data_IF_697155837441
#
_entry.id   IF_697155837441
#
_cell.length_a   1.000
_cell.length_b   1.000
_cell.length_c   1.000
_cell.angle_alpha   90.00
_cell.angle_beta   90.00
_cell.angle_gamma   90.00
#
_symmetry.space_group_name_H-M   'P 1'
#
loop_
_entity.id
_entity.type
_entity.pdbx_description
1 polymer ?
#
# COMPACT_ATOMS: atom_id res chain seq x y z
N UNK A 1 38.38 17.67 -8.28
CA UNK A 1 37.67 16.97 -7.05
C UNK A 1 35.89 17.05 -8.01
N UNK A 2 35.35 16.09 -8.23
CA UNK A 2 33.94 16.13 -8.86
C UNK A 2 33.16 15.55 -7.40
N UNK A 3 32.31 17.09 -7.00
CA UNK A 3 31.59 16.57 -5.76
C UNK A 3 30.70 15.32 -6.51
N UNK A 4 30.58 14.35 -6.03
CA UNK A 4 29.08 13.31 -6.10
C UNK A 4 28.30 13.43 -5.47
N UNK A 5 27.53 14.34 -5.86
CA UNK A 5 26.18 14.66 -5.51
C UNK A 5 25.56 13.22 -6.24
N UNK A 6 25.29 12.50 -4.70
CA UNK A 6 24.56 11.03 -5.24
C UNK A 6 23.41 12.13 -5.54
N UNK A 7 22.64 11.76 -6.31
CA UNK A 7 21.63 11.72 -6.90
C UNK A 7 20.65 10.62 -6.23
N UNK A 8 20.12 11.06 -4.97
CA UNK A 8 18.95 10.00 -4.61
C UNK A 8 18.75 9.09 -5.64
N UNK A 9 18.84 8.00 -5.55
CA UNK A 9 18.20 7.29 -6.75
C UNK A 9 16.71 7.19 -6.88
N UNK A 10 16.15 7.44 -7.73
CA UNK A 10 14.67 7.49 -7.55
C UNK A 10 13.98 5.95 -7.29
N UNK A 11 13.03 6.18 -6.47
CA UNK A 11 12.55 4.82 -5.77
C UNK A 11 11.27 4.31 -6.89
N UNK A 12 11.27 5.21 -7.94
CA UNK A 12 10.66 4.63 -9.55
C UNK A 12 11.31 4.55 -10.44
N UNK A 13 10.78 2.93 -11.26
CA UNK A 13 11.73 2.87 -12.31
C UNK A 13 10.83 2.44 -13.40
N UNK A 14 10.89 2.69 -14.44
CA UNK A 14 10.13 2.67 -15.68
C UNK A 14 11.07 1.21 -16.69
N UNK A 15 10.42 0.34 -17.36
CA UNK A 15 10.95 -0.62 -18.41
C UNK A 15 10.61 -0.11 -19.48
N UNK A 16 11.67 -0.43 -20.05
CA UNK A 16 11.44 0.10 -21.92
C UNK A 16 10.65 1.53 -21.91
N UNK A 17 11.19 2.40 -21.44
CA UNK A 17 10.60 3.84 -21.18
C UNK A 17 10.28 4.09 -22.30
N UNK A 18 11.10 3.54 -23.52
CA UNK A 18 10.78 4.22 -25.20
C UNK A 18 9.63 3.46 -25.91
N UNK A 19 8.85 2.67 -25.23
CA UNK A 19 7.72 2.16 -25.38
C UNK A 19 6.47 2.90 -24.70
N UNK A 20 6.34 3.73 -24.36
CA UNK A 20 5.56 4.57 -22.91
C UNK A 20 5.14 6.30 -23.64
N UNK A 21 3.86 6.36 -23.66
CA UNK A 21 3.61 7.70 -24.31
C UNK A 21 4.04 8.40 -22.32
N UNK A 22 4.72 9.84 -23.27
CA UNK A 22 5.32 10.24 -21.95
C UNK A 22 3.98 10.91 -21.17
N UNK A 23 2.93 11.32 -21.67
CA UNK A 23 1.79 11.49 -20.85
C UNK A 23 1.26 10.81 -19.73
N UNK A 24 1.47 9.07 -19.89
CA UNK A 24 1.47 8.24 -18.72
C UNK A 24 2.25 8.06 -18.01
N UNK A 25 3.86 8.35 -18.53
CA UNK A 25 4.98 8.43 -17.68
C UNK A 25 4.44 9.31 -16.39
N UNK A 26 4.17 10.70 -16.56
CA UNK A 26 4.11 11.53 -16.12
C UNK A 26 2.89 11.30 -15.25
N UNK A 27 2.06 10.95 -15.58
CA UNK A 27 0.84 10.33 -14.72
C UNK A 27 1.21 9.18 -13.47
N UNK A 28 2.05 8.38 -14.32
CA UNK A 28 2.46 7.31 -12.96
C UNK A 28 3.60 7.98 -12.03
N UNK A 29 4.49 8.67 -12.26
CA UNK A 29 5.20 9.70 -12.11
C UNK A 29 4.57 10.62 -10.53
N UNK A 30 3.28 11.29 -10.97
CA UNK A 30 2.50 11.89 -10.01
C UNK A 30 1.83 10.77 -9.35
N UNK A 31 1.30 9.46 -10.07
CA UNK A 31 0.32 9.11 -8.97
C UNK A 31 0.72 7.41 -8.48
N UNK A 32 2.15 7.10 -8.80
CA UNK A 32 2.65 6.52 -7.84
C UNK A 32 4.21 6.49 -7.28
N UNK A 33 3.76 6.80 -5.73
CA UNK A 33 5.02 7.37 -5.12
C UNK A 33 5.56 6.82 -3.62
N UNK A 34 6.73 7.03 -3.35
CA UNK A 34 7.24 6.10 -2.44
C UNK A 34 8.02 7.28 -1.90
N UNK A 35 8.12 7.19 -0.28
CA UNK A 35 9.08 8.17 0.23
C UNK A 35 9.40 7.38 1.18
N UNK A 36 10.92 7.46 0.98
CA UNK A 36 11.86 6.75 2.08
C UNK A 36 11.78 7.44 3.57
N UNK A 37 12.41 6.59 4.55
CA UNK A 37 12.35 7.23 6.33
C UNK A 37 10.99 7.70 6.47
N UNK A 38 10.31 7.38 5.88
CA UNK A 38 8.59 7.89 6.68
C UNK A 38 8.04 7.61 7.87
N UNK A 39 8.52 6.51 8.55
CA UNK A 39 8.55 5.70 9.62
C UNK A 39 9.68 5.71 10.44
N UNK A 40 10.26 6.00 11.21
CA UNK A 40 11.31 5.74 12.46
C UNK A 40 11.73 4.24 13.06
N UNK A 41 12.61 3.85 12.89
CA UNK A 41 12.80 2.78 13.46
C UNK A 41 12.41 2.52 14.79
N UNK A 42 12.10 3.37 15.60
CA UNK A 42 11.42 3.65 16.87
C UNK A 42 9.96 3.20 16.88
N UNK A 43 9.32 4.20 15.50
CA UNK A 43 7.81 3.89 15.47
C UNK A 43 7.26 2.56 14.78
N UNK A 44 8.37 2.02 13.97
CA UNK A 44 8.51 0.58 13.40
C UNK A 44 8.39 -0.59 14.63
N UNK A 45 9.17 0.00 15.36
CA UNK A 45 9.40 -0.98 16.78
C UNK A 45 7.60 -0.78 17.49
N UNK A 46 7.35 0.43 17.82
CA UNK A 46 5.90 0.50 18.28
C UNK A 46 4.86 -0.31 17.51
N UNK A 47 5.31 -0.29 16.24
CA UNK A 47 3.61 -0.89 15.41
C UNK A 47 4.00 -2.54 15.64
N UNK A 48 5.48 -2.97 15.63
CA UNK A 48 5.64 -4.15 16.18
C UNK A 48 5.22 -4.87 17.26
N UNK A 49 5.56 -3.99 18.38
CA UNK A 49 5.26 -4.19 19.80
C UNK A 49 3.84 -4.58 19.19
N UNK A 50 2.66 -4.17 19.47
CA UNK A 50 0.87 -3.83 18.98
C UNK A 50 0.68 -4.97 17.90
N UNK A 51 1.47 -5.07 17.14
CA UNK A 51 0.85 -5.89 15.42
C UNK A 51 1.49 -7.65 16.38
N UNK A 52 2.69 -7.33 16.60
CA UNK A 52 3.33 -9.39 16.55
C UNK A 52 2.63 -10.11 17.70
N UNK A 53 1.74 -9.63 18.66
CA UNK A 53 1.53 -10.55 19.11
C UNK A 53 0.25 -10.92 18.92
N UNK A 54 -0.46 -10.80 18.05
CA UNK A 54 -1.52 -10.76 17.06
C UNK A 54 -1.18 -11.97 15.91
N UNK A 55 -0.59 -11.14 15.35
CA UNK A 55 -0.06 -11.88 14.11
C UNK A 55 0.81 -13.30 14.72
N UNK A 56 1.61 -13.30 14.85
CA UNK A 56 1.99 -15.00 15.40
C UNK A 56 1.42 -15.92 15.92
N UNK A 57 -0.16 -15.54 16.21
CA UNK A 57 -1.40 -16.38 16.30
C UNK A 57 -2.29 -17.07 15.08
N UNK A 58 -1.47 -16.35 14.37
CA UNK A 58 -2.19 -16.54 13.19
C UNK A 58 -1.23 -17.80 11.94
N UNK A 59 -1.97 -18.59 11.11
CA UNK A 59 -0.73 -19.41 10.22
C UNK A 59 -0.64 -18.92 9.16
N UNK A 60 0.13 -18.76 8.83
CA UNK A 60 0.48 -18.39 6.80
C UNK A 60 -0.78 -19.32 5.68
N UNK A 61 -1.72 -18.66 4.94
CA UNK A 61 -2.12 -19.07 4.13
C UNK A 61 -1.36 -19.07 3.40
N UNK A 62 -1.45 -20.18 2.12
CA UNK A 62 -0.45 -20.74 1.16
C UNK A 62 -1.45 -19.98 0.18
N UNK A 63 -3.33 -20.15 -0.24
CA UNK A 63 -3.60 -18.88 -1.16
C UNK A 63 -4.82 -18.37 -0.52
N UNK A 64 -5.52 -17.29 -1.13
CA UNK A 64 -6.48 -16.62 -1.34
C UNK A 64 -7.83 -17.29 -2.01
N UNK A 65 -9.18 -16.96 -2.14
CA UNK A 65 -10.11 -17.39 -2.80
C UNK A 65 -9.99 -17.14 -4.09
N UNK A 66 -9.35 -15.80 -4.13
CA UNK A 66 -9.04 -15.44 -4.68
C UNK A 66 -7.49 -15.44 -5.90
N UNK A 67 -6.87 -16.23 -5.18
CA UNK A 67 -5.30 -16.56 -5.58
C UNK A 67 -4.06 -15.27 -5.58
N UNK A 68 -4.81 -14.15 -4.88
CA UNK A 68 -3.86 -13.16 -5.40
C UNK A 68 -2.86 -12.82 -4.48
N UNK A 69 -2.70 -13.44 -2.72
CA UNK A 69 -1.53 -13.21 -2.34
C UNK A 69 -1.41 -14.64 -1.60
N UNK A 70 -0.20 -15.11 -1.74
CA UNK A 70 0.38 -16.42 -1.58
C UNK A 70 1.51 -16.36 0.02
N UNK A 71 1.67 -16.96 0.97
CA UNK A 71 2.31 -17.22 1.89
C UNK A 71 2.17 -16.33 2.83
N UNK A 72 1.13 -16.05 3.41
CA UNK A 72 0.41 -14.76 4.35
C UNK A 72 -0.29 -14.36 5.24
N UNK A 73 -0.48 -14.21 6.37
CA UNK A 73 -1.50 -13.56 6.95
C UNK A 73 -2.17 -12.36 7.21
N UNK A 74 -3.22 -12.42 7.76
CA UNK A 74 -3.78 -10.69 7.26
C UNK A 74 -4.59 -10.50 8.92
N UNK A 75 -4.82 -9.38 9.00
CA UNK A 75 -6.28 -8.85 9.71
C UNK A 75 -5.89 -7.19 9.75
N UNK A 76 -7.00 -7.11 10.37
CA UNK A 76 -7.92 -5.77 10.12
C UNK A 76 -7.76 -5.28 11.64
N UNK A 77 -7.49 -4.68 11.96
CA UNK A 77 -7.35 -3.38 13.16
C UNK A 77 -8.08 -2.44 13.29
N UNK A 78 -8.99 -2.00 13.81
CA UNK A 78 -10.01 -0.79 13.62
C UNK A 78 -9.39 0.44 15.26
N UNK A 79 -9.10 -0.12 16.19
CA UNK A 79 -8.15 0.55 17.62
C UNK A 79 -6.73 0.74 17.61
N UNK A 80 -6.14 1.81 17.68
CA UNK A 80 -4.76 1.47 17.67
C UNK A 80 -3.92 2.52 19.21
N UNK A 81 -2.99 1.80 19.59
CA UNK A 81 -2.49 2.96 20.91
C UNK A 81 -1.82 4.47 20.41
N UNK A 82 -2.02 5.03 20.63
CA UNK A 82 -1.68 6.18 21.13
C UNK A 82 -0.07 6.63 19.67
N UNK A 83 1.02 6.04 20.01
CA UNK A 83 1.46 6.47 19.25
C UNK A 83 2.21 5.90 17.81
N UNK A 84 1.28 4.69 17.91
CA UNK A 84 0.74 4.34 16.08
C UNK A 84 -0.25 4.91 15.82
N UNK A 85 -1.34 5.43 16.33
CA UNK A 85 -2.30 6.37 15.50
C UNK A 85 -1.69 7.99 15.38
N UNK A 86 -0.86 8.14 15.60
CA UNK A 86 0.09 9.78 15.59
C UNK A 86 0.82 9.27 13.65
N UNK A 87 1.08 8.15 13.85
CA UNK A 87 2.17 7.75 12.56
C UNK A 87 0.55 7.57 11.22
N UNK A 88 -0.81 6.29 11.90
CA UNK A 88 -1.37 6.38 10.85
C UNK A 88 -2.23 7.90 10.66
N UNK A 89 -2.26 9.12 11.87
CA UNK A 89 -2.71 10.44 11.55
C UNK A 89 -1.57 10.98 10.48
N UNK A 90 -0.78 11.05 10.59
CA UNK A 90 0.62 11.36 9.80
C UNK A 90 0.43 10.84 8.40
N UNK A 91 0.47 9.67 8.11
CA UNK A 91 0.35 8.76 6.82
C UNK A 91 -1.05 9.07 5.95
N UNK A 92 -2.53 9.40 7.16
CA UNK A 92 -3.87 9.97 6.36
C UNK A 92 -3.64 11.18 5.76
N UNK A 93 -2.92 12.25 6.83
CA UNK A 93 -3.10 13.73 6.01
C UNK A 93 -2.16 13.80 4.61
N UNK A 94 -0.98 13.10 4.65
CA UNK A 94 0.18 12.76 3.76
C UNK A 94 -0.79 12.50 2.46
N UNK A 95 -1.18 11.38 2.22
CA UNK A 95 -1.83 10.55 1.35
C UNK A 95 -3.23 11.02 0.98
N UNK A 96 -4.20 11.48 1.87
CA UNK A 96 -5.88 11.32 1.43
C UNK A 96 -6.26 12.99 1.75
N UNK A 97 -7.04 13.54 0.48
CA UNK A 97 -7.50 14.83 0.86
C UNK A 97 -7.87 14.91 2.26
N UNK A 98 -8.45 16.52 2.45
CA UNK A 98 -9.40 16.04 3.98
C UNK A 98 -10.65 15.96 3.84
N UNK A 99 -11.09 15.76 3.05
CA UNK A 99 -12.61 15.05 2.82
C UNK A 99 -12.94 13.98 2.41
N UNK A 100 -11.57 13.08 2.71
CA UNK A 100 -11.52 11.88 2.21
C UNK A 100 -11.99 11.01 3.15
N UNK A 101 -13.26 10.23 3.06
CA UNK A 101 -13.74 8.93 4.04
C UNK A 101 -13.13 8.09 4.28
N UNK A 102 -12.50 7.31 4.98
CA UNK A 102 -11.41 6.22 5.31
C UNK A 102 -12.08 4.75 5.52
N UNK A 103 -11.50 3.76 5.07
CA UNK A 103 -12.02 2.74 6.27
C UNK A 103 -11.72 2.91 7.72
N UNK A 104 -12.43 2.85 8.33
CA UNK A 104 -12.35 2.57 9.64
C UNK A 104 -11.48 1.39 10.03
N UNK A 105 -10.94 0.17 9.08
CA UNK A 105 -10.15 -0.86 9.48
C UNK A 105 -8.90 -0.48 8.80
N UNK A 106 -7.98 -0.25 9.54
CA UNK A 106 -6.32 -0.51 9.03
C UNK A 106 -6.30 -2.00 8.68
N UNK A 107 -5.87 -2.46 7.44
CA UNK A 107 -5.60 -3.78 7.26
C UNK A 107 -3.85 -3.58 7.44
N UNK A 108 -3.63 -4.78 8.01
CA UNK A 108 -2.35 -5.42 8.35
C UNK A 108 -2.08 -7.18 7.63
N UNK A 109 -1.40 -6.46 6.82
CA UNK A 109 -0.45 -7.54 6.03
C UNK A 109 1.34 -8.71 6.27
N UNK A 110 1.14 -9.72 6.44
CA UNK A 110 2.52 -9.97 7.41
C UNK A 110 2.55 -10.96 5.99
N UNK A 111 3.43 -10.79 4.84
CA UNK A 111 4.19 -11.69 4.23
C UNK A 111 5.02 -12.43 4.50
N UNK A 112 5.21 -14.04 4.36
CA UNK A 112 6.23 -14.80 4.38
C UNK A 112 7.71 -14.70 3.63
N UNK A 113 9.03 -14.33 4.12
CA UNK A 113 10.14 -14.44 2.83
C UNK A 113 9.83 -14.94 1.56
N UNK A 114 9.12 -15.81 1.65
CA UNK A 114 9.06 -16.65 0.03
C UNK A 114 7.64 -16.38 -0.40
N UNK A 115 6.68 -15.58 0.52
CA UNK A 115 5.67 -15.49 -0.32
C UNK A 115 5.54 -13.75 -1.60
N UNK A 116 4.39 -13.93 -1.64
CA UNK A 116 4.36 -12.77 -2.61
C UNK A 116 2.67 -12.26 -2.87
N UNK A 117 2.84 -11.31 -3.62
CA UNK A 117 1.50 -10.80 -4.53
C UNK A 117 1.01 -11.01 -5.65
N UNK A 118 0.39 -11.26 -6.64
CA UNK A 118 0.08 -11.82 -8.02
C UNK A 118 -0.16 -10.29 -8.07
N UNK A 119 -0.40 -10.31 -9.56
CA UNK A 119 -1.30 -8.85 -10.14
C UNK A 119 -2.32 -8.98 -9.93
N UNK A 120 -2.61 -7.74 -9.81
CA UNK A 120 -3.94 -7.14 -9.28
C UNK A 120 -4.39 -6.05 -9.29
N UNK A 121 -5.78 -5.79 -9.64
CA UNK A 121 -6.44 -4.47 -8.85
C UNK A 121 -6.85 -4.47 -8.00
N UNK A 122 -6.79 -3.73 -6.87
CA UNK A 122 -7.79 -3.41 -5.45
C UNK A 122 -9.69 -3.26 -5.97
N UNK A 123 -10.51 -4.03 -5.44
CA UNK A 123 -11.35 -4.18 -6.14
C UNK A 123 -12.19 -2.48 -5.45
N UNK A 124 -12.62 -1.98 -6.38
CA UNK A 124 -13.91 -0.63 -6.45
C UNK A 124 -14.93 -0.59 -6.03
N UNK A 125 -15.35 -1.67 -5.63
CA UNK A 125 -16.82 -1.84 -4.90
C UNK A 125 -16.26 -1.64 -3.39
N UNK A 126 -14.81 -1.80 -2.93
CA UNK A 126 -14.39 -1.67 -1.56
C UNK A 126 -13.48 -0.93 -1.25
N UNK A 127 -12.65 -0.46 -2.04
CA UNK A 127 -11.53 0.60 -2.28
C UNK A 127 -11.62 1.50 -3.02
N UNK A 128 -11.59 3.08 -2.47
CA UNK A 128 -11.91 4.31 -2.90
C UNK A 128 -10.45 4.77 -4.19
N UNK A 129 -10.34 5.52 -4.04
CA UNK A 129 -9.30 6.38 -5.48
C UNK A 129 -7.87 6.20 -4.79
N UNK A 130 -7.42 5.95 -3.66
CA UNK A 130 -6.13 6.00 -2.92
C UNK A 130 -5.67 4.47 -1.93
N UNK A 131 -4.61 4.10 -2.29
CA UNK A 131 -4.27 3.08 -1.40
C UNK A 131 -3.04 3.60 -0.85
N UNK A 132 -2.74 3.50 0.12
CA UNK A 132 -1.52 3.80 1.04
C UNK A 132 -1.10 3.07 1.93
N UNK A 133 0.41 2.84 2.11
CA UNK A 133 0.76 1.68 3.09
C UNK A 133 2.04 2.15 3.53
N UNK A 134 2.75 1.91 4.92
CA UNK A 134 3.93 1.74 4.86
C UNK A 134 4.58 0.76 4.86
N UNK A 135 5.84 0.13 4.78
CA UNK A 135 6.73 -0.87 4.70
C UNK A 135 7.39 -1.26 5.81
N UNK A 136 7.20 -2.46 6.47
CA UNK A 136 8.08 -2.64 7.98
C UNK A 136 8.80 -4.02 8.21
N UNK A 137 9.76 -4.15 8.73
CA UNK A 137 10.49 -5.46 8.55
C UNK A 137 11.55 -5.57 7.39
N UNK A 138 10.88 -5.40 6.24
CA UNK A 138 12.38 -5.99 5.38
C UNK A 138 11.63 -5.22 4.09
N UNK A 139 12.61 -4.75 2.89
CA UNK A 139 12.39 -4.25 1.59
C UNK A 139 11.71 -5.13 0.70
N UNK A 140 10.88 -4.31 -0.67
CA UNK A 140 10.70 -5.14 -1.50
C UNK A 140 10.19 -4.39 -2.96
N UNK A 141 10.30 -4.88 -3.78
CA UNK A 141 9.68 -4.95 -5.30
C UNK A 141 7.96 -4.91 -5.55
N UNK A 142 7.60 -3.77 -5.00
CA UNK A 142 6.44 -3.55 -5.62
C UNK A 142 6.02 -3.55 -7.43
N UNK A 143 5.66 -4.49 -8.19
CA UNK A 143 5.88 -4.45 -9.57
C UNK A 143 4.26 -3.38 -10.68
N UNK A 144 4.28 -2.70 -11.11
CA UNK A 144 3.37 -1.98 -11.47
C UNK A 144 3.12 -2.61 -13.24
N UNK A 145 1.86 -3.29 -13.50
CA UNK A 145 1.84 -3.42 -15.06
C UNK A 145 0.47 -3.17 -15.36
N UNK A 146 0.47 -2.35 -16.55
CA UNK A 146 -0.71 -1.85 -17.31
C UNK A 146 -1.38 -2.93 -17.87
N UNK A 147 -2.97 -2.44 -17.30
CA UNK A 147 -4.16 -3.74 -17.43
C UNK A 147 -4.14 -4.46 -19.15
N UNK A 148 -4.07 -3.37 -20.08
CA UNK A 148 -3.72 -3.69 -21.20
C UNK A 148 -2.63 -3.68 -22.08
N UNK A 149 -1.52 -3.53 -21.67
CA UNK A 149 -0.37 -3.56 -22.06
C UNK A 149 0.75 -4.03 -21.03
N UNK A 150 0.61 -4.96 -20.62
CA UNK A 150 1.42 -5.43 -19.40
C UNK A 150 2.68 -6.25 -19.68
N UNK A 151 2.95 -5.94 -20.65
CA UNK A 151 3.96 -6.26 -21.23
C UNK A 151 5.57 -5.10 -21.58
N UNK A 152 4.50 -3.98 -22.17
CA UNK A 152 5.22 -2.97 -22.56
C UNK A 152 5.10 -1.87 -21.17
N UNK A 153 4.06 -1.64 -21.08
CA UNK A 153 4.09 -0.30 -19.86
C UNK A 153 4.48 -1.38 -18.60
N UNK A 154 5.42 -1.42 -18.09
CA UNK A 154 6.24 -1.90 -16.81
C UNK A 154 6.52 -0.78 -15.86
N UNK A 155 6.00 -0.74 -14.67
CA UNK A 155 7.25 0.19 -13.81
C UNK A 155 7.23 -0.61 -12.43
N UNK A 156 8.63 -0.28 -11.92
CA UNK A 156 8.89 -0.69 -10.39
C UNK A 156 8.81 0.04 -9.64
N UNK A 157 8.48 -0.37 -8.37
CA UNK A 157 8.57 0.83 -6.84
C UNK A 157 9.25 -0.15 -5.83
N UNK A 158 10.39 0.50 -5.18
CA UNK A 158 11.40 0.16 -4.58
C UNK A 158 10.78 0.89 -3.05
N UNK A 159 9.94 -0.04 -2.69
CA UNK A 159 9.58 -0.31 -1.24
C UNK A 159 10.25 -0.61 0.16
N UNK A 160 11.54 0.26 0.33
CA UNK A 160 12.25 -0.30 1.22
C UNK A 160 11.18 -0.16 2.35
N UNK A 161 12.41 -1.00 3.85
CA UNK A 161 11.69 -0.78 5.52
C UNK A 161 11.74 0.35 5.58
N UNK A 162 10.57 0.79 5.97
CA UNK A 162 9.91 2.20 7.03
C UNK A 162 9.78 3.12 5.50
N UNK A 163 9.70 2.71 4.54
CA UNK A 163 9.09 3.57 3.65
C UNK A 163 7.74 3.68 3.69
N UNK A 164 6.97 4.87 3.17
CA UNK A 164 5.77 5.02 2.33
C UNK A 164 5.23 4.74 1.00
N UNK A 165 4.06 4.62 0.48
CA UNK A 165 3.73 4.39 -0.42
C UNK A 165 2.64 4.60 -1.40
N UNK A 166 1.78 5.21 -2.06
CA UNK A 166 0.85 5.84 -2.41
C UNK A 166 0.57 5.32 -3.60
N UNK A 167 -0.29 4.43 -4.06
CA UNK A 167 -1.11 4.39 -5.21
C UNK A 167 -2.75 5.34 -5.57
N UNK A 168 -2.89 6.19 -6.51
CA UNK A 168 -3.86 7.12 -6.66
C UNK A 168 -4.15 6.95 -8.28
N UNK A 169 -5.22 7.51 -8.91
CA UNK A 169 -5.29 7.85 -10.01
C UNK A 169 -5.01 6.66 -11.16
N UNK A 170 -4.63 6.94 -12.49
CA UNK A 170 -3.58 6.04 -13.25
C UNK A 170 -3.14 4.97 -12.51
N UNK A 171 -2.21 4.92 -11.76
CA UNK A 171 -1.28 3.87 -10.60
C UNK A 171 -2.62 2.99 -9.87
N UNK A 172 -3.66 3.48 -9.15
CA UNK A 172 -4.51 2.56 -8.78
C UNK A 172 -5.82 1.76 -9.81
N UNK A 173 -6.09 2.63 -10.96
CA UNK A 173 -6.84 1.98 -11.87
C UNK A 173 -6.91 1.17 -12.86
N UNK A 174 -5.32 1.17 -13.73
CA UNK A 174 -5.59 1.21 -14.70
C UNK A 174 -3.65 0.03 -14.67
N UNK A 175 -3.18 -0.08 -13.55
CA UNK A 175 -1.71 -0.96 -13.43
C UNK A 175 -2.12 -1.76 -11.74
N UNK A 176 -2.22 -3.50 -12.40
CA UNK A 176 -1.80 -4.00 -11.58
C UNK A 176 -0.53 -3.90 -10.83
N UNK A 177 -0.74 -3.98 -9.26
CA UNK A 177 0.05 -3.84 -8.56
C UNK A 177 0.40 -6.00 -8.17
N UNK A 178 1.83 -5.78 -7.81
CA UNK A 178 2.09 -7.17 -7.63
C UNK A 178 3.61 -6.51 -6.35
N UNK A 179 3.70 -7.91 -5.60
CA UNK A 179 4.88 -8.00 -5.00
C UNK A 179 5.86 -9.00 -5.43
N UNK A 180 6.91 -8.83 -5.98
CA UNK A 180 8.01 -9.71 -6.67
C UNK A 180 7.98 -10.90 -5.93
N UNK A 181 8.22 -12.21 -6.29
CA UNK A 181 8.70 -13.10 -5.28
C UNK A 181 10.22 -12.72 -5.21
N UNK A 182 11.01 -13.78 -4.53
CA UNK A 182 12.35 -13.70 -4.02
C UNK A 182 13.25 -13.78 -5.28
N UNK A 183 12.84 -15.12 -5.90
CA UNK A 183 13.65 -14.79 -7.45
C UNK A 183 13.58 -13.43 -8.93
N UNK A 184 12.45 -12.95 -8.53
CA UNK A 184 12.52 -11.46 -9.46
C UNK A 184 12.35 -10.47 -8.94
N UNK A 185 12.65 -10.67 -7.75
CA UNK A 185 12.57 -9.51 -6.99
C UNK A 185 13.64 -8.31 -6.98
N UNK A 186 14.05 -7.95 -8.12
CA UNK A 186 14.73 -6.90 -8.27
C UNK A 186 14.41 -5.41 -8.68
N UNK A 187 16.22 -4.22 -8.23
CA UNK A 187 15.40 -3.33 -8.86
C UNK A 187 16.79 -2.73 -9.17
N UNK A 188 16.38 -1.78 -10.55
CA UNK A 188 17.68 -1.39 -11.22
C UNK A 188 18.34 -2.28 -11.46
N UNK A 189 18.36 -3.24 -11.62
CA UNK A 189 19.14 -4.36 -11.96
C UNK A 189 19.89 -5.22 -10.57
N UNK A 190 19.51 -4.58 -9.38
CA UNK A 190 20.32 -5.21 -8.30
C UNK A 190 19.13 -5.87 -7.99
N UNK A 191 19.85 -7.18 -6.94
CA UNK A 191 18.98 -8.28 -6.30
C UNK A 191 18.34 -7.08 -4.73
N UNK A 192 16.83 -6.85 -4.46
CA UNK A 192 16.69 -7.08 -3.92
C UNK A 192 16.20 -8.20 -2.79
N UNK A 193 16.64 -8.67 -1.96
CA UNK A 193 16.43 -9.51 -0.85
C UNK A 193 15.37 -9.83 -0.14
N UNK A 194 14.59 -10.49 -0.37
CA UNK A 194 13.02 -11.39 0.11
C UNK A 194 13.49 -11.50 1.81
N UNK A 195 12.58 -11.12 2.61
CA UNK A 195 12.44 -11.67 4.14
C UNK A 195 10.91 -10.99 4.62
N UNK A 196 10.68 -11.60 5.94
CA UNK A 196 9.30 -11.23 6.60
C UNK A 196 9.28 -9.86 6.41
N UNK A 197 7.81 -9.43 5.34
CA UNK A 197 7.74 -8.53 5.59
C UNK A 197 6.04 -7.82 6.21
N UNK A 198 6.11 -6.45 6.61
CA UNK A 198 4.87 -6.60 7.29
C UNK A 198 4.20 -4.98 6.49
N UNK A 199 2.95 -5.17 6.01
CA UNK A 199 2.50 -3.24 5.46
C UNK A 199 1.41 -3.28 6.35
N UNK A 200 1.14 -2.29 6.93
CA UNK A 200 -0.20 -1.35 7.24
C UNK A 200 -0.71 -0.40 6.31
N UNK A 201 -1.79 -0.82 5.77
CA UNK A 201 -2.54 -0.28 4.70
C UNK A 201 -3.78 0.46 4.97
N UNK A 202 -4.28 1.58 4.48
CA UNK A 202 -4.73 2.50 4.32
C UNK A 202 -5.80 2.95 2.88
N UNK A 203 -7.15 2.74 3.16
CA UNK A 203 -7.74 2.58 2.03
C UNK A 203 -8.71 3.98 2.28
N UNK A 204 -9.34 4.60 1.12
CA UNK A 204 -10.11 5.99 1.30
C UNK A 204 -11.89 4.74 0.91
N UNK A 205 -13.05 5.00 1.22
CA UNK A 205 -14.05 4.53 1.00
C UNK A 205 -14.09 5.15 -0.71
N UNK A 206 -14.94 3.64 -1.57
CA UNK A 206 -15.53 4.13 -2.67
C UNK A 206 -16.28 5.38 -2.48
N UNK A 207 -16.75 6.48 -3.59
CA UNK A 207 -17.22 7.33 -3.09
C UNK A 207 -19.02 6.95 -3.24
N UNK A 208 -19.02 6.12 -3.84
CA UNK A 208 -21.13 5.86 -3.79
C UNK A 208 -21.30 5.36 -1.99
N UNK A 209 -20.10 4.62 -1.55
CA UNK A 209 -20.46 4.11 -0.23
C UNK A 209 -20.47 5.63 0.56
N UNK A 210 -19.26 6.57 0.43
CA UNK A 210 -19.16 7.63 1.10
C UNK A 210 -20.50 8.44 1.26
N UNK A 211 -21.08 8.47 0.23
CA UNK A 211 -22.49 9.13 0.14
C UNK A 211 -23.29 8.70 0.46
N UNK A 212 -23.50 7.46 0.68
CA UNK A 212 -24.33 6.43 1.72
C UNK A 212 -23.78 7.08 3.34
N UNK A 213 -22.91 6.92 3.64
CA UNK A 213 -22.11 6.66 5.05
C UNK A 213 -22.71 8.44 5.43
N UNK A 214 -22.71 9.44 5.02
CA UNK A 214 -23.06 10.58 4.90
C UNK A 214 -24.51 10.74 5.56
N UNK A 215 -24.93 10.07 4.17
CA UNK A 215 -26.70 10.10 4.53
C UNK A 215 -27.31 9.48 5.76
N UNK A 216 -26.54 8.14 6.33
CA UNK A 216 -26.50 7.63 7.46
C UNK A 216 -26.37 8.31 8.62
N UNK A 217 -25.12 8.89 8.81
CA UNK A 217 -24.84 9.98 9.99
C UNK A 217 -25.32 11.02 9.96
N UNK A 218 -26.44 11.40 9.07
CA UNK A 218 -27.18 12.60 9.11
C UNK A 218 -28.66 12.27 9.77
N UNK A 219 -29.01 11.00 10.09
CA UNK A 219 -30.11 10.67 10.07
C UNK A 219 -30.21 10.55 11.78
N UNK A 220 -30.69 12.00 12.11
CA UNK A 220 -30.95 11.68 13.38
C UNK A 220 -32.33 10.94 14.23
N UNK A 221 -32.44 9.53 14.76
CA UNK A 221 -33.15 8.86 15.07
C UNK A 221 -34.12 9.80 16.32
N UNK A 222 -35.19 10.41 16.06
CA UNK A 222 -35.53 10.76 17.18
C UNK A 222 -36.29 9.55 18.02
N UNK A 223 -36.37 9.02 19.45
CA UNK A 223 -36.45 8.77 20.56
C UNK A 223 -38.14 8.28 20.22
N UNK A 224 -38.12 6.60 19.81
CA UNK A 224 -39.57 6.32 19.58
C UNK A 224 -39.92 6.74 21.00
N UNK A 225 -41.38 7.11 21.64
CA UNK A 225 -42.10 7.58 22.24
C UNK A 225 -42.66 6.10 22.86
N UNK A 226 -42.74 5.61 23.69
CA UNK A 226 -42.56 4.46 24.71
C UNK A 226 -44.88 5.23 25.10
N UNK A 227 -45.67 4.34 24.14
CA UNK A 227 -47.25 4.26 24.45
C UNK A 227 -47.24 4.44 26.33
#
# INVERSE_FOLDING_TARGET
MRSSLSRLASLLRFHNESKWPQALLKSVQETCIVEDDFVTKAEEAAFMKEVEPHMKRLRYEKSHWDDAIHLYREREQRKWNQENEEVLDRLRRKSFPEDAMQLTYVHILDLHKDGKIKPHIDSVRYCGDIITGISLLSDCVMRLRHKDKPDDWIADLHLKRLSLYKLSGVGRYDFRHEVLAEEESFFNDEKVPRDRRISIICRDLPKATAVNVEERDSLTFKPVERA
#
